data_IF_962837608121
#
_entry.id   IF_962837608121
#
_cell.length_a   1.000
_cell.length_b   1.000
_cell.length_c   1.000
_cell.angle_alpha   90.00
_cell.angle_beta   90.00
_cell.angle_gamma   90.00
#
_symmetry.space_group_name_H-M   'P 1'
#
loop_
_entity.id
_entity.type
_entity.pdbx_description
1 polymer ?
#
# COMPACT_ATOMS: atom_id res chain seq x y z
N UNK A 1 39.59 -26.63 23.78
CA UNK A 1 38.88 -25.80 23.47
C UNK A 1 37.19 -26.28 22.60
N UNK A 2 36.15 -26.63 23.30
CA UNK A 2 35.20 -26.78 22.19
C UNK A 2 34.70 -26.01 21.52
N UNK A 3 34.50 -26.97 20.23
CA UNK A 3 34.09 -25.46 19.18
C UNK A 3 32.68 -25.74 18.97
N UNK A 4 32.16 -24.10 19.33
CA UNK A 4 30.58 -23.85 19.19
C UNK A 4 30.41 -23.83 17.50
N UNK A 5 29.54 -24.75 17.21
CA UNK A 5 29.07 -24.92 15.98
C UNK A 5 27.53 -23.81 16.13
N UNK A 6 27.82 -22.85 14.56
CA UNK A 6 26.56 -21.62 14.77
C UNK A 6 25.39 -22.79 14.35
N UNK A 7 24.42 -21.95 14.63
CA UNK A 7 22.92 -22.54 14.52
C UNK A 7 22.72 -21.97 12.67
N UNK A 8 22.33 -23.04 11.90
CA UNK A 8 21.70 -22.75 10.84
C UNK A 8 20.28 -22.61 10.56
N UNK A 9 20.19 -21.90 9.24
CA UNK A 9 18.49 -21.34 8.99
C UNK A 9 17.39 -21.51 9.06
N UNK A 10 17.32 -22.72 9.82
CA UNK A 10 16.18 -23.66 10.36
C UNK A 10 15.01 -23.31 11.29
N UNK A 11 16.15 -22.46 12.47
CA UNK A 11 15.52 -22.76 13.57
C UNK A 11 14.22 -21.71 13.63
N UNK A 12 14.25 -20.60 13.11
CA UNK A 12 13.06 -19.57 13.08
C UNK A 12 11.62 -20.00 12.36
N UNK A 13 11.95 -20.68 11.27
CA UNK A 13 10.51 -21.33 10.54
C UNK A 13 9.92 -22.22 11.73
N UNK A 14 10.26 -22.97 12.27
CA UNK A 14 9.91 -23.88 13.30
C UNK A 14 9.29 -23.74 14.25
N UNK A 15 9.41 -22.86 14.95
CA UNK A 15 8.67 -22.36 16.02
C UNK A 15 6.92 -21.76 15.45
N UNK A 16 6.92 -21.52 14.38
CA UNK A 16 6.26 -20.89 13.80
C UNK A 16 4.54 -21.89 13.49
N UNK A 17 5.06 -23.07 13.78
CA UNK A 17 4.11 -24.33 13.22
C UNK A 17 3.38 -24.77 14.15
N UNK A 18 4.21 -25.04 15.51
CA UNK A 18 3.41 -25.72 16.32
C UNK A 18 2.54 -25.39 17.42
N UNK A 19 1.56 -24.51 17.09
CA UNK A 19 0.75 -24.39 17.81
C UNK A 19 -1.10 -24.33 17.20
N UNK A 20 -1.11 -24.77 16.01
CA UNK A 20 -2.66 -24.86 15.02
C UNK A 20 -2.72 -26.11 14.20
N UNK A 21 -2.45 -27.31 14.79
CA UNK A 21 -2.84 -28.86 15.10
C UNK A 21 -3.80 -29.36 15.85
N UNK A 22 -5.48 -28.96 15.82
CA UNK A 22 -5.69 -30.45 15.74
C UNK A 22 -7.26 -29.84 15.34
N UNK A 23 -7.64 -30.66 14.44
CA UNK A 23 -8.88 -31.39 14.22
C UNK A 23 -10.00 -30.62 13.63
N UNK A 24 -10.52 -30.89 12.31
CA UNK A 24 -11.82 -30.93 12.05
C UNK A 24 -11.81 -32.04 10.56
N UNK A 25 -12.25 -32.84 10.42
CA UNK A 25 -12.36 -33.32 9.00
C UNK A 25 -13.64 -34.00 8.29
N UNK A 26 -13.39 -33.81 7.01
CA UNK A 26 -14.39 -34.70 6.03
C UNK A 26 -15.89 -34.09 5.79
N UNK A 27 -16.22 -33.55 4.87
CA UNK A 27 -17.41 -34.07 4.14
C UNK A 27 -17.44 -33.62 2.80
N UNK A 28 -17.65 -35.21 2.01
CA UNK A 28 -17.59 -34.96 0.59
C UNK A 28 -19.15 -34.66 0.47
N UNK A 29 -19.36 -33.56 -0.68
CA UNK A 29 -20.57 -33.69 -1.67
C UNK A 29 -20.13 -33.91 -3.23
N UNK A 30 -21.45 -34.93 -3.48
CA UNK A 30 -21.19 -35.29 -5.09
C UNK A 30 -21.74 -34.39 -6.00
N UNK A 31 -20.96 -34.05 -6.88
CA UNK A 31 -21.88 -33.40 -7.89
C UNK A 31 -23.24 -34.36 -8.20
N UNK A 32 -24.59 -33.37 -8.50
CA UNK A 32 -25.38 -33.65 -9.70
C UNK A 32 -26.08 -32.10 -10.46
N UNK A 33 -25.96 -32.80 -11.68
CA UNK A 33 -27.35 -31.71 -12.48
C UNK A 33 -27.13 -30.30 -12.69
N UNK A 34 -26.77 -29.60 -13.43
CA UNK A 34 -27.45 -28.14 -13.84
C UNK A 34 -27.10 -28.13 -15.56
N UNK A 35 -28.15 -27.56 -16.36
CA UNK A 35 -28.33 -27.99 -17.83
C UNK A 35 -27.86 -26.92 -18.41
N UNK A 36 -27.69 -26.60 -20.02
CA UNK A 36 -26.78 -26.12 -20.51
C UNK A 36 -26.86 -24.70 -20.74
N UNK A 37 -27.72 -24.17 -20.57
CA UNK A 37 -28.72 -22.82 -21.01
C UNK A 37 -28.75 -21.85 -19.62
N UNK A 38 -28.01 -21.32 -19.19
CA UNK A 38 -27.59 -19.86 -19.27
C UNK A 38 -26.41 -18.78 -18.78
N UNK A 39 -25.32 -19.56 -19.54
CA UNK A 39 -24.31 -19.01 -19.56
C UNK A 39 -23.89 -17.31 -20.13
N UNK A 40 -25.18 -16.57 -20.89
CA UNK A 40 -25.00 -15.57 -21.37
C UNK A 40 -25.48 -14.31 -20.72
N UNK A 41 -26.12 -14.45 -19.36
CA UNK A 41 -26.95 -13.15 -18.73
C UNK A 41 -26.42 -13.08 -17.23
N UNK A 42 -25.67 -12.10 -16.70
CA UNK A 42 -25.13 -12.47 -15.37
C UNK A 42 -23.84 -12.10 -15.26
N UNK A 43 -23.05 -11.71 -15.82
CA UNK A 43 -21.96 -11.65 -15.50
C UNK A 43 -21.30 -10.30 -15.38
N UNK A 44 -21.82 -9.07 -15.35
CA UNK A 44 -21.93 -7.94 -15.16
C UNK A 44 -22.07 -7.45 -13.60
N UNK A 45 -22.33 -8.46 -12.95
CA UNK A 45 -23.17 -7.55 -11.66
C UNK A 45 -22.10 -8.29 -10.16
N UNK A 46 -21.19 -9.58 -10.48
CA UNK A 46 -20.43 -9.76 -9.41
C UNK A 46 -19.13 -9.44 -8.69
N UNK A 47 -19.26 -7.82 -9.21
CA UNK A 47 -18.38 -6.80 -8.07
C UNK A 47 -18.65 -5.48 -8.32
N UNK A 48 -19.84 -5.40 -7.47
CA UNK A 48 -20.29 -4.29 -7.07
C UNK A 48 -19.84 -4.06 -5.68
N UNK A 49 -18.11 -2.95 -5.90
CA UNK A 49 -17.40 -1.77 -4.95
C UNK A 49 -18.96 -1.24 -4.14
N UNK A 50 -20.11 -1.15 -4.47
CA UNK A 50 -21.21 -0.69 -3.88
C UNK A 50 -21.83 -1.06 -2.47
N UNK A 51 -21.44 -2.24 -2.21
CA UNK A 51 -21.49 -3.69 -0.90
C UNK A 51 -20.39 -3.49 -0.04
N UNK A 52 -19.16 -2.85 -0.59
CA UNK A 52 -18.35 -2.47 0.80
C UNK A 52 -18.53 -1.73 2.00
N UNK A 53 -19.25 -1.88 3.02
CA UNK A 53 -19.07 -0.84 3.74
C UNK A 53 -17.58 -0.45 4.45
N UNK A 54 -17.48 0.95 3.85
CA UNK A 54 -15.82 1.25 4.46
C UNK A 54 -15.62 1.15 6.01
N UNK A 55 -16.41 1.73 6.78
CA UNK A 55 -15.72 1.74 8.01
C UNK A 55 -16.09 0.09 8.54
N UNK A 56 -16.40 -0.45 8.31
CA UNK A 56 -16.16 -2.46 8.87
C UNK A 56 -14.44 -2.13 8.58
N UNK A 57 -14.29 -1.85 7.59
CA UNK A 57 -12.62 -2.24 6.71
C UNK A 57 -11.31 -1.01 7.67
N UNK A 58 -12.05 -0.18 8.10
CA UNK A 58 -11.73 0.96 8.82
C UNK A 58 -11.72 0.56 10.14
N UNK A 59 -12.46 -0.08 10.65
CA UNK A 59 -12.52 -0.79 12.03
C UNK A 59 -11.52 -1.73 12.30
N UNK A 60 -11.46 -2.78 11.17
CA UNK A 60 -10.54 -3.86 11.35
C UNK A 60 -8.97 -3.29 11.45
N UNK A 61 -8.79 -1.98 10.53
CA UNK A 61 -7.40 -1.68 10.06
C UNK A 61 -7.09 -0.68 11.94
N UNK A 62 -8.29 -0.31 12.09
CA UNK A 62 -8.26 0.46 13.73
C UNK A 62 -7.78 -0.95 14.39
N UNK A 63 -8.61 -1.69 14.46
CA UNK A 63 -8.34 -3.35 15.70
C UNK A 63 -7.11 -3.44 15.12
N UNK A 64 -6.46 -4.13 14.14
CA UNK A 64 -5.50 -4.51 14.04
C UNK A 64 -4.11 -3.59 14.68
N UNK A 65 -4.62 -2.60 14.23
CA UNK A 65 -3.12 -0.93 15.09
C UNK A 65 -3.37 -1.43 16.43
N UNK A 66 -4.31 -1.85 16.97
CA UNK A 66 -4.45 -1.64 18.38
C UNK A 66 -4.04 -2.48 19.77
N UNK A 67 -4.63 -3.87 18.70
CA UNK A 67 -4.43 -5.04 19.34
C UNK A 67 -3.33 -5.79 19.20
N UNK A 68 -2.27 -5.17 17.85
CA UNK A 68 -1.60 -5.85 17.23
C UNK A 68 -0.41 -5.15 17.35
N UNK A 69 -0.09 -4.15 16.65
CA UNK A 69 0.88 -3.18 15.93
C UNK A 69 1.53 -1.79 17.15
N UNK A 70 0.27 -1.65 18.24
CA UNK A 70 0.82 -0.46 18.93
C UNK A 70 1.39 -0.89 20.19
N UNK A 71 1.33 -2.56 20.67
CA UNK A 71 1.58 -2.98 21.49
C UNK A 71 3.22 -3.47 21.57
N UNK A 72 3.29 -3.34 20.14
CA UNK A 72 5.04 -3.46 19.56
C UNK A 72 5.56 -2.07 20.04
N UNK A 73 5.07 -1.05 19.63
CA UNK A 73 5.70 -0.08 19.12
C UNK A 73 6.51 0.77 20.46
N UNK A 74 7.69 0.86 20.19
CA UNK A 74 9.16 1.29 21.24
C UNK A 74 9.10 0.15 22.01
N UNK A 75 8.74 -1.03 21.66
CA UNK A 75 9.04 -2.37 22.98
C UNK A 75 9.58 -3.70 22.14
N UNK A 76 9.90 -3.47 20.39
CA UNK A 76 10.83 -4.34 19.60
C UNK A 76 11.97 -4.89 20.48
N UNK A 77 12.11 -6.51 21.03
CA UNK A 77 13.05 -6.98 21.21
C UNK A 77 14.09 -7.19 19.92
N UNK A 78 15.35 -7.76 20.02
CA UNK A 78 16.70 -7.87 18.78
C UNK A 78 15.76 -9.34 17.75
N UNK A 79 15.07 -9.99 18.63
CA UNK A 79 15.19 -11.23 18.02
C UNK A 79 13.51 -11.01 17.45
N UNK A 80 13.13 -9.54 17.35
CA UNK A 80 11.54 -9.55 16.55
C UNK A 80 11.85 -8.89 15.66
N UNK A 81 12.42 -8.65 15.26
CA UNK A 81 13.43 -7.31 14.17
C UNK A 81 14.20 -8.44 12.87
N UNK A 82 13.83 -8.64 11.74
CA UNK A 82 14.85 -9.08 10.92
C UNK A 82 14.49 -8.45 9.41
N UNK A 83 15.34 -8.92 8.43
CA UNK A 83 15.88 -8.40 6.96
C UNK A 83 15.51 -9.13 6.08
N UNK A 84 14.25 -8.59 5.26
CA UNK A 84 13.37 -9.65 3.96
C UNK A 84 14.71 -9.60 2.90
N UNK A 85 15.23 -10.83 3.08
CA UNK A 85 16.56 -11.77 2.32
C UNK A 85 17.72 -11.73 2.82
N UNK A 86 17.55 -10.99 3.92
CA UNK A 86 19.09 -10.39 4.25
C UNK A 86 19.71 -9.03 3.72
N UNK A 87 18.76 -8.26 3.26
CA UNK A 87 19.19 -6.99 2.80
C UNK A 87 18.77 -6.14 4.01
N UNK A 88 20.26 -5.28 3.93
CA UNK A 88 19.73 -4.63 5.41
C UNK A 88 18.62 -3.17 5.27
N UNK A 89 18.32 -2.93 3.99
CA UNK A 89 17.95 -1.98 3.47
C UNK A 89 15.93 -2.57 3.86
N UNK A 90 15.74 -3.55 4.11
CA UNK A 90 14.45 -4.03 3.93
C UNK A 90 14.31 -4.91 5.59
N UNK A 91 13.72 -3.49 6.06
CA UNK A 91 13.89 -4.22 7.64
C UNK A 91 12.22 -4.87 7.93
N UNK A 92 12.15 -5.61 8.48
CA UNK A 92 10.52 -6.57 8.59
C UNK A 92 10.50 -6.26 10.51
N UNK A 93 9.90 -6.74 11.08
CA UNK A 93 9.07 -7.07 11.98
C UNK A 93 8.16 -8.66 12.71
N UNK A 94 8.06 -8.70 13.66
CA UNK A 94 6.79 -9.71 14.13
C UNK A 94 5.82 -9.17 13.94
N UNK A 95 5.48 -7.55 14.30
CA UNK A 95 4.58 -6.95 14.29
C UNK A 95 3.95 -7.07 12.48
N UNK A 96 4.61 -6.37 11.85
CA UNK A 96 4.43 -6.78 10.21
C UNK A 96 3.55 -7.80 9.70
N UNK A 97 4.21 -8.83 10.06
CA UNK A 97 3.87 -10.50 9.63
C UNK A 97 2.45 -10.64 10.72
N UNK A 98 2.32 -10.80 11.88
CA UNK A 98 1.37 -10.52 12.59
C UNK A 98 -0.28 -10.00 11.99
N UNK A 99 0.24 -8.95 11.60
CA UNK A 99 -1.13 -7.81 11.70
C UNK A 99 -1.64 -7.89 9.73
N UNK A 100 -0.59 -8.34 8.93
CA UNK A 100 -0.64 -8.84 7.69
C UNK A 100 -1.70 -10.13 7.59
N UNK A 101 -1.05 -11.24 8.53
CA UNK A 101 -1.79 -12.73 8.63
C UNK A 101 -3.29 -11.91 9.36
N UNK A 102 -3.56 -11.53 10.06
CA UNK A 102 -4.40 -10.81 10.70
C UNK A 102 -5.42 -10.14 9.64
N UNK A 103 -5.16 -8.75 9.13
CA UNK A 103 -5.73 -8.18 8.11
C UNK A 103 -6.47 -9.41 7.01
N UNK A 104 -5.78 -10.20 6.67
CA UNK A 104 -5.93 -11.17 5.25
C UNK A 104 -6.76 -11.91 5.98
N UNK A 105 -6.74 -12.59 6.80
CA UNK A 105 -7.80 -13.52 7.43
C UNK A 105 -9.53 -12.69 7.81
N UNK A 106 -9.33 -11.60 8.35
CA UNK A 106 -10.45 -10.94 8.76
C UNK A 106 -11.10 -10.62 7.25
N UNK A 107 -10.43 -9.59 6.15
CA UNK A 107 -10.77 -9.88 5.20
C UNK A 107 -11.24 -11.20 4.20
N UNK A 108 -10.48 -11.98 4.25
CA UNK A 108 -10.96 -12.89 3.47
C UNK A 108 -12.07 -13.71 4.51
N UNK A 109 -12.41 -13.66 5.54
CA UNK A 109 -13.79 -13.98 6.41
C UNK A 109 -15.01 -13.11 5.43
N UNK A 110 -14.39 -11.93 5.60
CA UNK A 110 -15.66 -11.08 4.94
C UNK A 110 -15.84 -10.82 3.28
N UNK A 111 -14.97 -11.93 2.62
CA UNK A 111 -14.66 -11.67 1.27
C UNK A 111 -14.10 -12.74 0.69
N UNK A 112 -14.93 -13.94 1.06
CA UNK A 112 -14.52 -15.14 0.82
C UNK A 112 -13.49 -15.67 -0.51
N UNK A 113 -14.14 -15.44 -1.89
CA UNK A 113 -13.76 -15.00 -3.36
C UNK A 113 -12.49 -13.86 -3.60
N UNK A 114 -12.13 -12.79 -2.97
CA UNK A 114 -11.48 -11.82 -3.32
C UNK A 114 -9.62 -12.42 -2.96
N UNK A 115 -9.04 -11.91 -3.50
CA UNK A 115 -7.47 -12.48 -3.28
C UNK A 115 -7.18 -11.18 -2.36
N UNK A 116 -5.50 -11.79 -1.95
CA UNK A 116 -4.76 -10.68 -0.73
C UNK A 116 -3.27 -10.64 -1.49
N UNK A 117 -2.71 -9.34 -1.59
CA UNK A 117 -1.61 -9.18 -2.10
C UNK A 117 -1.16 -8.36 -0.79
N UNK A 118 -0.58 -9.13 -0.17
CA UNK A 118 0.20 -8.44 0.92
C UNK A 118 1.65 -7.89 0.55
N UNK A 119 2.70 -7.08 1.65
CA UNK A 119 3.71 -6.81 1.36
C UNK A 119 4.68 -8.16 1.53
N UNK A 120 4.07 -8.33 2.95
CA UNK A 120 4.77 -9.66 3.56
C UNK A 120 4.88 -10.75 2.58
N UNK A 121 4.09 -11.22 2.58
CA UNK A 121 3.79 -12.58 1.47
C UNK A 121 4.29 -12.29 -0.16
N UNK A 122 4.67 -11.24 -0.39
CA UNK A 122 4.21 -11.50 -1.59
C UNK A 122 5.37 -12.10 -2.62
N UNK A 123 6.56 -11.62 -1.60
CA UNK A 123 7.87 -12.79 -2.66
C UNK A 123 7.95 -13.86 -2.20
N UNK A 124 7.02 -14.38 -1.66
CA UNK A 124 6.56 -15.85 -1.40
C UNK A 124 5.62 -16.18 -2.67
N UNK A 125 4.87 -15.46 -3.23
CA UNK A 125 3.86 -16.01 -4.15
C UNK A 125 3.63 -14.48 -5.19
N UNK A 126 4.75 -14.51 -5.90
CA UNK A 126 4.79 -13.48 -7.04
C UNK A 126 3.67 -13.60 -8.49
N UNK A 127 2.47 -14.73 -8.33
CA UNK A 127 1.78 -15.13 -8.95
C UNK A 127 0.60 -13.94 -8.50
N UNK A 128 0.25 -13.76 -7.47
CA UNK A 128 -0.87 -12.79 -7.32
C UNK A 128 -0.91 -11.36 -7.91
N UNK A 129 0.42 -10.94 -8.39
CA UNK A 129 0.44 -9.66 -9.40
C UNK A 129 0.13 -9.87 -10.50
N UNK A 130 0.09 -10.94 -11.05
CA UNK A 130 -0.45 -11.01 -12.58
C UNK A 130 -2.23 -10.67 -12.42
N UNK A 131 -2.91 -10.94 -11.21
CA UNK A 131 -4.09 -10.63 -10.83
C UNK A 131 -4.46 -9.48 -11.00
N UNK A 132 -3.56 -8.41 -10.61
CA UNK A 132 -4.37 -7.14 -10.41
C UNK A 132 -4.41 -6.19 -11.54
N UNK A 133 -4.01 -6.77 -12.83
CA UNK A 133 -4.84 -6.39 -13.75
C UNK A 133 -6.14 -7.33 -14.66
N UNK A 134 -6.16 -8.67 -13.90
CA UNK A 134 -7.28 -9.25 -13.75
C UNK A 134 -8.74 -8.97 -13.69
N UNK A 135 -9.45 -8.61 -15.09
CA UNK A 135 -11.18 -7.74 -14.88
C UNK A 135 -11.87 -8.58 -13.92
N UNK A 136 -11.72 -9.59 -13.78
CA UNK A 136 -12.70 -10.40 -13.04
C UNK A 136 -12.32 -10.79 -11.47
N UNK A 137 -11.16 -10.29 -10.89
CA UNK A 137 -10.44 -10.56 -9.85
C UNK A 137 -11.14 -9.09 -9.17
N UNK A 138 -11.34 -9.28 -7.71
CA UNK A 138 -11.04 -8.71 -6.20
C UNK A 138 -9.99 -8.79 -5.30
N UNK A 139 -8.87 -7.95 -5.53
CA UNK A 139 -7.75 -7.70 -4.82
C UNK A 139 -7.11 -6.96 -3.54
N UNK A 140 -7.17 -7.42 -2.24
CA UNK A 140 -6.77 -6.38 -1.35
C UNK A 140 -5.15 -6.14 -0.99
N UNK A 141 -5.02 -5.27 -1.33
CA UNK A 141 -3.81 -5.13 -1.10
C UNK A 141 -3.30 -4.39 0.13
N UNK A 142 -2.38 -4.82 1.09
CA UNK A 142 -1.75 -4.50 2.10
C UNK A 142 -0.75 -4.16 2.22
N UNK A 143 -0.42 -3.12 2.58
CA UNK A 143 0.72 -2.71 3.92
C UNK A 143 0.65 -2.83 5.35
N UNK A 144 0.81 -4.00 6.25
CA UNK A 144 0.87 -3.65 7.40
C UNK A 144 1.60 -2.44 8.77
N UNK A 145 2.45 -2.20 7.84
CA UNK A 145 3.18 -1.01 8.59
C UNK A 145 3.94 -0.47 7.36
N UNK A 146 3.85 0.73 6.57
CA UNK A 146 4.40 1.50 5.87
C UNK A 146 5.36 2.33 6.84
N UNK A 147 6.51 2.17 6.74
CA UNK A 147 7.76 2.81 7.59
C UNK A 147 8.28 2.36 8.47
N UNK A 148 8.50 0.66 8.58
CA UNK A 148 8.88 -0.34 9.41
C UNK A 148 10.02 0.40 10.17
N UNK A 149 10.81 0.90 9.32
CA UNK A 149 11.96 1.41 10.03
C UNK A 149 11.83 3.00 10.96
N UNK A 150 10.97 3.43 10.53
CA UNK A 150 10.38 4.46 11.83
C UNK A 150 10.33 3.71 12.89
N UNK A 151 8.81 2.67 13.14
CA UNK A 151 8.33 1.49 13.59
C UNK A 151 9.56 1.39 14.74
N UNK A 152 10.78 0.32 14.27
CA UNK A 152 12.02 0.04 14.77
C UNK A 152 12.42 0.75 15.47
N UNK A 153 12.85 2.37 15.18
CA UNK A 153 13.54 3.37 15.96
C UNK A 153 12.34 4.07 17.01
N UNK A 154 11.35 3.75 17.33
CA UNK A 154 10.18 4.17 17.74
C UNK A 154 9.53 5.57 17.53
N UNK A 155 9.87 5.97 16.52
CA UNK A 155 9.21 7.08 15.76
C UNK A 155 7.22 6.75 15.51
N UNK A 156 7.28 7.81 15.63
CA UNK A 156 5.41 8.31 15.37
C UNK A 156 4.67 8.13 14.18
N UNK A 157 6.00 8.13 12.75
CA UNK A 157 6.27 8.62 11.58
C UNK A 157 5.46 7.07 10.90
N UNK A 158 5.08 5.76 10.85
CA UNK A 158 4.21 5.23 10.25
C UNK A 158 2.73 4.71 10.35
N UNK A 159 2.04 4.22 9.68
CA UNK A 159 1.02 3.90 8.80
C UNK A 159 0.44 2.53 8.55
N UNK A 160 -0.81 2.44 8.40
CA UNK A 160 -1.27 0.75 7.69
C UNK A 160 -2.02 1.18 6.66
N UNK A 161 -1.75 1.04 5.43
CA UNK A 161 -2.03 0.78 4.29
C UNK A 161 -3.13 -0.21 3.59
N UNK A 162 -4.25 0.36 3.52
CA UNK A 162 -4.75 -1.32 2.41
C UNK A 162 -5.49 -0.25 1.23
N UNK A 163 -5.80 -1.24 0.30
CA UNK A 163 -6.15 -0.66 -0.97
C UNK A 163 -7.18 -2.11 -1.11
N UNK A 164 -8.11 -1.31 -2.35
CA UNK A 164 -9.04 -2.15 -3.29
C UNK A 164 -8.96 -2.39 -4.30
N UNK A 165 -8.05 -3.71 -5.34
CA UNK A 165 -8.23 -3.73 -6.56
C UNK A 165 -9.21 -4.21 -7.32
N UNK A 166 -10.07 -3.96 -8.33
CA UNK A 166 -11.25 -4.36 -8.86
C UNK A 166 -11.15 -4.27 -10.19
N UNK A 167 -11.23 -5.00 -11.42
CA UNK A 167 -11.43 -4.79 -12.83
C UNK A 167 -9.75 -4.00 -13.46
N UNK A 168 -9.22 -4.23 -12.33
CA UNK A 168 -7.88 -3.74 -12.93
C UNK A 168 -7.52 -2.48 -12.32
N UNK A 169 -7.99 -1.81 -12.00
CA UNK A 169 -8.24 -0.74 -11.17
C UNK A 169 -8.23 -0.39 -9.92
N UNK A 170 -7.61 0.36 -9.00
CA UNK A 170 -7.73 0.70 -7.78
C UNK A 170 -9.11 1.60 -7.28
N UNK A 171 -10.31 0.71 -6.58
CA UNK A 171 -11.54 1.05 -6.18
C UNK A 171 -11.72 1.90 -5.12
N UNK A 172 -10.73 1.24 -4.35
CA UNK A 172 -10.81 2.38 -2.62
C UNK A 172 -9.99 1.81 -2.20
N UNK A 173 -9.02 2.61 -1.19
CA UNK A 173 -8.04 2.85 -0.17
C UNK A 173 -8.32 3.40 0.87
N UNK A 174 -7.48 3.11 2.08
CA UNK A 174 -7.32 3.49 3.55
C UNK A 174 -6.18 3.76 3.83
N UNK A 175 -5.56 4.66 4.27
CA UNK A 175 -4.32 4.88 5.63
C UNK A 175 -4.71 5.60 6.63
N UNK A 176 -4.33 4.57 7.38
CA UNK A 176 -4.67 4.97 9.06
C UNK A 176 -3.17 5.37 9.74
N UNK A 177 -3.16 6.92 10.01
CA UNK A 177 -2.20 7.28 10.56
C UNK A 177 -2.13 6.54 12.17
N UNK A 178 -1.31 5.20 12.38
CA UNK A 178 -1.32 4.64 13.74
C UNK A 178 -1.67 5.53 15.15
N UNK A 179 -0.77 6.41 15.00
CA UNK A 179 -0.26 7.13 16.15
C UNK A 179 -1.08 8.40 16.72
N UNK A 180 -1.96 8.79 15.87
CA UNK A 180 -2.61 10.35 15.91
C UNK A 180 -3.90 9.46 15.48
N UNK A 181 -4.58 8.13 15.70
CA UNK A 181 -5.87 7.76 15.58
C UNK A 181 -6.81 8.57 14.61
N UNK A 182 -5.75 8.64 12.83
CA UNK A 182 -6.75 9.28 11.70
C UNK A 182 -6.63 8.65 10.77
N UNK A 183 -7.70 8.46 10.14
CA UNK A 183 -8.60 7.54 8.50
C UNK A 183 -8.02 8.84 7.73
N UNK A 184 -7.38 8.57 6.56
CA UNK A 184 -8.06 8.80 4.56
C UNK A 184 -8.40 7.75 4.32
N UNK A 185 -9.60 8.23 3.96
CA UNK A 185 -10.18 7.01 3.01
C UNK A 185 -10.48 7.92 1.55
N UNK A 186 -10.30 6.85 0.44
CA UNK A 186 -10.77 7.47 -0.50
C UNK A 186 -11.86 5.69 -1.57
N UNK A 187 -12.43 6.93 -2.35
CA UNK A 187 -13.62 5.45 -3.16
C UNK A 187 -13.46 6.45 -4.78
N UNK A 188 -13.55 4.89 -5.89
CA UNK A 188 -13.23 6.00 -6.98
C UNK A 188 -14.56 7.05 -7.35
N UNK A 189 -14.69 7.79 -7.80
CA UNK A 189 -15.85 9.12 -8.08
C UNK A 189 -16.55 9.42 -6.72
N UNK A 190 -16.50 8.86 -5.62
CA UNK A 190 -17.05 9.40 -4.34
C UNK A 190 -16.31 10.30 -3.55
N UNK A 191 -15.05 10.56 -3.74
CA UNK A 191 -14.15 11.38 -3.24
C UNK A 191 -12.95 10.67 -2.02
N UNK A 192 -12.62 11.62 -1.73
CA UNK A 192 -11.33 11.63 -0.66
C UNK A 192 -11.66 12.03 0.69
N UNK A 193 -11.53 11.45 2.10
CA UNK A 193 -12.09 11.72 3.39
C UNK A 193 -10.81 11.55 4.06
N UNK A 194 -10.76 12.22 5.08
CA UNK A 194 -9.99 12.74 6.20
C UNK A 194 -10.91 12.58 7.80
N UNK A 195 -11.00 11.52 8.38
CA UNK A 195 -12.06 11.24 9.65
C UNK A 195 -13.12 11.64 9.28
N UNK A 196 -13.56 11.29 8.20
CA UNK A 196 -15.25 11.65 7.69
C UNK A 196 -15.44 12.92 7.16
N UNK A 197 -14.66 13.68 7.03
CA UNK A 197 -14.58 14.98 6.20
C UNK A 197 -14.31 15.18 5.01
N UNK A 198 -14.61 15.54 4.16
CA UNK A 198 -14.17 14.89 2.62
C UNK A 198 -12.68 16.13 2.58
N UNK A 199 -12.26 15.72 2.13
CA UNK A 199 -10.89 16.82 1.49
C UNK A 199 -11.16 17.02 -0.18
N UNK A 200 -10.28 18.36 -0.29
CA UNK A 200 -9.81 18.90 -1.60
C UNK A 200 -8.88 19.90 -1.79
N UNK A 201 -8.15 19.37 -2.73
CA UNK A 201 -7.11 19.87 -3.15
C UNK A 201 -7.22 21.15 -4.18
N UNK A 202 -6.09 22.25 -3.92
CA UNK A 202 -6.70 23.50 -4.71
C UNK A 202 -6.41 23.09 -6.52
N UNK A 203 -6.90 22.93 -7.43
CA UNK A 203 -6.84 23.45 -8.49
C UNK A 203 -5.47 24.99 -9.21
N UNK A 204 -6.11 25.79 -7.89
CA UNK A 204 -4.94 26.89 -8.30
C UNK A 204 -3.60 27.01 -7.61
N UNK A 205 -2.67 27.43 -8.39
CA UNK A 205 -1.27 27.54 -7.89
C UNK A 205 -0.85 27.75 -6.58
N UNK A 206 0.31 27.21 -5.79
CA UNK A 206 -0.01 27.24 -4.39
C UNK A 206 0.24 28.67 -4.06
N UNK A 207 0.08 29.41 -3.58
CA UNK A 207 0.41 30.72 -3.18
C UNK A 207 1.78 31.17 -2.70
N UNK A 208 2.68 30.22 -2.70
CA UNK A 208 3.78 30.04 -2.32
C UNK A 208 5.03 30.11 -3.37
N UNK A 209 6.09 30.83 -3.43
CA UNK A 209 6.94 31.15 -3.86
C UNK A 209 7.78 29.39 -4.34
N UNK A 210 7.80 28.55 -2.97
CA UNK A 210 8.39 27.66 -2.96
C UNK A 210 7.69 26.13 -3.08
N UNK A 211 7.71 25.17 -3.90
CA UNK A 211 7.25 24.50 -3.80
C UNK A 211 7.61 23.05 -2.78
N UNK A 212 7.11 22.28 -2.17
CA UNK A 212 7.29 21.67 -1.15
C UNK A 212 7.17 19.82 -1.13
N UNK A 213 7.70 19.24 -1.11
CA UNK A 213 6.94 17.36 -1.33
C UNK A 213 8.24 16.83 -1.26
N UNK A 214 7.82 15.72 -1.36
CA UNK A 214 8.60 14.42 -0.90
C UNK A 214 9.06 13.50 -1.69
N UNK A 215 10.09 13.54 -2.07
CA UNK A 215 11.10 12.65 -2.60
C UNK A 215 11.81 11.39 -1.81
N UNK A 216 11.21 10.28 -2.42
CA UNK A 216 12.10 9.19 -2.49
C UNK A 216 13.67 9.32 -2.83
N UNK A 217 13.94 10.03 -3.60
CA UNK A 217 14.99 10.37 -4.56
C UNK A 217 16.32 11.57 -3.96
N UNK A 218 17.33 12.28 -3.65
CA UNK A 218 18.17 13.28 -3.60
C UNK A 218 18.01 13.83 -5.11
N UNK A 219 17.32 14.34 -5.51
CA UNK A 219 17.42 15.71 -6.87
C UNK A 219 19.09 16.24 -6.52
N UNK A 220 19.82 15.89 -6.90
CA UNK A 220 21.22 15.77 -7.45
C UNK A 220 21.34 17.49 -7.67
N UNK A 221 20.37 18.27 -7.97
CA UNK A 221 20.41 19.89 -8.46
C UNK A 221 19.07 20.12 -7.11
N UNK A 222 19.89 21.00 -6.22
CA UNK A 222 19.15 22.34 -5.97
C UNK A 222 18.11 23.03 -6.73
N UNK A 223 16.91 22.24 -7.69
CA UNK A 223 15.80 23.27 -8.38
C UNK A 223 15.34 24.31 -7.67
N UNK A 224 15.51 25.46 -7.96
CA UNK A 224 15.02 26.30 -7.72
C UNK A 224 13.76 26.33 -7.63
N UNK A 225 13.29 27.03 -6.24
CA UNK A 225 11.61 26.51 -5.65
C UNK A 225 11.41 25.37 -5.72
N UNK A 226 12.08 24.52 -5.53
CA UNK A 226 11.63 22.94 -4.96
C UNK A 226 12.76 22.66 -3.71
N UNK A 227 11.76 22.46 -2.25
CA UNK A 227 11.96 21.70 -1.43
C UNK A 227 11.51 20.11 -1.21
N UNK A 228 12.12 19.20 -0.64
CA UNK A 228 12.52 18.02 -0.92
C UNK A 228 12.72 17.43 0.54
N UNK A 229 12.00 17.04 1.38
CA UNK A 229 11.85 15.86 2.15
C UNK A 229 11.63 14.21 1.86
N UNK A 230 11.64 13.44 3.46
CA UNK A 230 11.18 12.51 2.85
C UNK A 230 10.62 12.09 4.66
N UNK A 231 9.81 11.35 4.89
CA UNK A 231 9.60 10.76 5.73
C UNK A 231 9.69 9.37 5.84
N UNK A 232 10.02 8.44 5.02
CA UNK A 232 10.11 7.11 4.97
C UNK A 232 8.81 6.47 5.00
N UNK A 233 7.88 6.63 4.21
CA UNK A 233 6.71 6.35 5.10
C UNK A 233 5.49 6.97 4.07
N UNK A 234 5.61 6.13 3.15
CA UNK A 234 4.85 7.04 1.81
C UNK A 234 3.56 6.79 2.13
N UNK A 235 2.62 6.37 2.90
CA UNK A 235 1.26 6.43 3.06
C UNK A 235 0.95 7.44 4.13
N UNK A 236 2.03 7.85 4.91
CA UNK A 236 1.65 9.31 5.32
C UNK A 236 1.96 10.50 4.77
N UNK A 237 3.39 10.44 3.67
CA UNK A 237 3.38 11.10 3.07
C UNK A 237 2.07 11.75 1.72
N UNK A 238 1.27 10.79 1.45
CA UNK A 238 0.29 10.68 0.65
C UNK A 238 -0.94 11.66 1.66
N UNK A 239 -0.82 11.34 3.28
CA UNK A 239 -1.95 11.42 4.00
C UNK A 239 -1.60 12.87 4.06
N UNK A 240 -0.64 13.67 4.34
CA UNK A 240 -0.03 15.31 4.68
C UNK A 240 -0.41 16.10 3.67
N UNK A 241 0.41 15.12 2.07
CA UNK A 241 -0.52 15.95 1.33
C UNK A 241 -1.36 16.47 0.61
N UNK A 242 -2.83 15.42 1.23
CA UNK A 242 -4.23 15.30 1.28
C UNK A 242 -4.46 16.79 2.44
N UNK A 243 -3.57 16.56 3.22
CA UNK A 243 -3.91 17.55 4.30
C UNK A 243 -3.45 19.41 3.85
N UNK A 244 -2.83 19.46 2.91
CA UNK A 244 -2.36 20.49 2.00
C UNK A 244 -1.25 20.99 2.89
N UNK A 245 -0.26 19.94 3.35
CA UNK A 245 1.08 19.81 3.71
C UNK A 245 2.33 20.14 3.46
N UNK A 246 2.24 19.31 2.20
CA UNK A 246 3.07 19.23 1.37
C UNK A 246 2.56 19.33 -0.11
N UNK A 247 2.98 19.75 -1.24
CA UNK A 247 2.50 20.25 -2.80
C UNK A 247 2.65 19.03 -3.41
N UNK A 248 3.98 17.95 -3.32
CA UNK A 248 3.56 16.45 -4.58
C UNK A 248 4.89 15.72 -3.60
N UNK A 249 4.52 14.21 -4.48
CA UNK A 249 5.32 13.08 -4.15
C UNK A 249 5.96 12.39 -5.30
N UNK A 250 7.43 12.29 -4.98
CA UNK A 250 7.65 11.14 -6.37
C UNK A 250 8.52 10.05 -5.64
N UNK A 251 8.16 9.13 -6.96
CA UNK A 251 8.94 7.65 -6.10
C UNK A 251 9.25 7.20 -7.71
N UNK A 252 10.35 6.54 -7.65
CA UNK A 252 10.68 6.10 -8.65
C UNK A 252 10.43 4.12 -8.88
N UNK A 253 10.33 3.50 -7.53
CA UNK A 253 9.94 2.30 -7.25
C UNK A 253 8.37 2.25 -6.98
N UNK A 254 7.62 1.89 -7.26
CA UNK A 254 5.88 1.57 -7.45
C UNK A 254 5.81 0.21 -6.51
N UNK A 255 5.93 0.17 -5.42
CA UNK A 255 5.03 -1.18 -4.87
C UNK A 255 3.14 -0.98 -4.82
N UNK A 256 2.77 -1.93 -5.40
CA UNK A 256 1.40 -1.57 -5.25
C UNK A 256 0.81 -1.22 -3.75
N UNK A 257 1.04 -1.89 -2.46
CA UNK A 257 1.12 -1.76 -1.24
C UNK A 257 1.11 -0.44 -0.70
N UNK A 258 2.52 0.23 -1.10
CA UNK A 258 2.98 1.55 -1.08
C UNK A 258 1.88 2.81 -1.52
N UNK A 259 1.81 2.43 -2.57
CA UNK A 259 1.30 3.98 -3.43
C UNK A 259 -0.40 3.61 -3.84
N UNK A 260 -1.15 2.29 -3.97
CA UNK A 260 -2.70 2.03 -4.66
C UNK A 260 -3.24 3.39 -3.89
N UNK A 261 -3.52 3.09 -2.58
CA UNK A 261 -4.19 3.77 -1.81
C UNK A 261 -4.24 4.95 -1.90
N UNK A 262 -2.80 5.76 -1.89
CA UNK A 262 -2.69 7.25 -1.82
C UNK A 262 -2.54 8.29 -2.78
N UNK A 263 -2.41 7.17 -4.03
CA UNK A 263 -3.25 7.68 -5.38
C UNK A 263 -4.16 7.87 -5.77
N UNK A 264 -4.71 6.82 -5.06
CA UNK A 264 -5.93 7.03 -5.22
C UNK A 264 -6.68 8.19 -4.30
N UNK A 265 -6.39 8.69 -3.34
CA UNK A 265 -6.21 9.28 -2.57
C UNK A 265 -6.27 11.14 -3.00
N UNK A 266 -5.39 10.94 -3.65
CA UNK A 266 -4.90 11.99 -4.34
C UNK A 266 -5.96 12.59 -5.59
N UNK A 267 -6.10 11.56 -6.22
CA UNK A 267 -7.02 11.53 -7.17
C UNK A 267 -8.43 11.84 -6.96
N UNK A 268 -8.87 11.64 -5.93
CA UNK A 268 -10.35 11.76 -5.47
C UNK A 268 -10.47 12.78 -4.46
N UNK A 269 -9.22 13.64 -3.94
CA UNK A 269 -9.00 14.68 -3.18
C UNK A 269 -8.52 15.88 -4.39
N UNK A 270 -9.00 15.70 -6.02
CA UNK A 270 -8.70 16.35 -6.83
C UNK A 270 -7.40 16.65 -7.57
N UNK A 271 -6.33 16.07 -6.90
CA UNK A 271 -5.12 16.41 -7.43
C UNK A 271 -4.70 15.61 -8.81
N UNK A 272 -3.18 15.61 -8.83
CA UNK A 272 -2.77 15.18 -10.44
C UNK A 272 -2.16 13.83 -9.79
N UNK A 273 -2.34 12.44 -10.39
CA UNK A 273 -1.09 11.27 -10.22
C UNK A 273 -1.21 10.69 -11.43
N UNK A 274 0.23 10.63 -11.75
CA UNK A 274 0.47 9.79 -12.95
C UNK A 274 2.38 9.29 -13.29
N UNK A 275 2.07 8.26 -13.80
CA UNK A 275 3.72 8.01 -14.24
C UNK A 275 4.50 8.89 -14.85
N UNK A 276 5.67 8.49 -14.41
CA UNK A 276 6.83 9.89 -15.28
C UNK A 276 7.07 9.81 -16.82
N UNK A 277 6.00 9.11 -17.62
CA UNK A 277 6.25 9.22 -19.30
C UNK A 277 3.99 9.54 -19.17
N UNK A 278 3.77 10.04 -17.92
CA UNK A 278 2.18 10.83 -18.00
C UNK A 278 1.13 9.70 -17.96
N UNK A 279 1.45 8.50 -18.75
CA UNK A 279 0.26 7.56 -18.57
C UNK A 279 -0.01 7.53 -16.86
N UNK A 280 -1.43 6.82 -17.22
CA UNK A 280 -2.15 6.90 -15.47
C UNK A 280 -1.06 5.34 -15.14
N UNK A 281 -0.82 5.53 -14.03
CA UNK A 281 -0.55 4.71 -12.50
C UNK A 281 -1.50 3.34 -13.13
N UNK A 282 -0.69 2.30 -13.21
CA UNK A 282 -1.30 1.08 -13.42
C UNK A 282 -1.24 0.27 -12.33
N UNK A 283 -1.67 -0.33 -11.81
CA UNK A 283 -2.02 -1.28 -10.55
C UNK A 283 -0.61 -2.82 -10.50
N UNK A 284 -1.02 -2.95 -12.03
CA UNK A 284 0.13 -4.10 -12.17
C UNK A 284 1.94 -3.62 -13.02
N UNK A 285 1.68 -2.41 -13.25
CA UNK A 285 2.90 -1.94 -12.90
C UNK A 285 3.75 -1.14 -12.06
N UNK A 286 4.82 -1.61 -11.69
CA UNK A 286 5.72 -1.53 -10.69
C UNK A 286 6.50 -0.44 -11.75
N UNK A 287 6.54 -0.09 -12.87
CA UNK A 287 8.19 0.59 -13.53
C UNK A 287 7.27 1.70 -13.73
N UNK A 288 8.51 2.58 -14.27
CA UNK A 288 8.04 4.14 -14.59
C UNK A 288 8.07 5.62 -13.93
N UNK A 289 7.97 4.89 -12.59
CA UNK A 289 8.37 5.98 -11.29
C UNK A 289 6.48 6.79 -11.36
N UNK A 290 6.57 7.50 -9.96
CA UNK A 290 5.09 7.81 -9.49
C UNK A 290 5.47 9.49 -9.39
N UNK A 291 4.81 10.36 -9.64
CA UNK A 291 4.49 11.72 -9.33
C UNK A 291 2.68 11.81 -8.80
N UNK A 292 2.46 12.05 -7.61
CA UNK A 292 1.51 12.64 -7.23
C UNK A 292 1.81 14.49 -7.15
N UNK A 293 0.77 15.09 -7.63
CA UNK A 293 0.76 16.52 -6.84
C UNK A 293 -0.13 16.84 -6.96
N UNK A 294 -0.55 18.21 -5.84
CA UNK A 294 -1.62 18.82 -5.70
C UNK A 294 -2.57 19.35 -6.89
N UNK A 295 -1.88 19.39 -8.30
CA UNK A 295 -2.68 19.75 -9.46
C UNK A 295 -1.16 19.83 -10.74
N UNK A 296 -2.25 19.46 -11.02
CA UNK A 296 -1.53 19.18 -12.73
C UNK A 296 -0.34 19.71 -13.10
N UNK A 297 -0.01 21.19 -12.69
CA UNK A 297 0.83 22.25 -13.01
C UNK A 297 2.04 21.82 -12.15
N UNK A 298 1.77 21.59 -10.90
CA UNK A 298 2.88 21.39 -9.93
C UNK A 298 3.47 19.62 -10.82
N UNK A 299 2.47 19.11 -11.01
CA UNK A 299 3.30 17.68 -11.50
C UNK A 299 3.89 18.42 -13.02
N UNK A 300 3.84 18.62 -13.34
CA UNK A 300 4.45 19.24 -14.96
C UNK A 300 5.92 19.64 -14.41
N UNK A 301 5.89 20.73 -13.62
CA UNK A 301 6.79 20.99 -13.21
C UNK A 301 7.75 20.41 -12.36
N UNK A 302 7.31 19.65 -11.84
CA UNK A 302 8.52 18.26 -11.25
C UNK A 302 8.35 17.54 -12.26
N UNK A 303 8.38 17.29 -13.23
CA UNK A 303 7.90 16.31 -14.37
C UNK A 303 9.32 16.59 -15.16
N UNK A 304 9.36 17.98 -15.43
CA UNK A 304 10.50 18.89 -16.17
C UNK A 304 11.66 19.23 -15.34
N UNK A 305 11.93 18.27 -14.00
CA UNK A 305 12.93 18.54 -13.13
C UNK A 305 13.88 17.38 -13.34
N UNK A 306 13.29 16.32 -13.53
CA UNK A 306 13.78 15.13 -13.48
C UNK A 306 15.06 15.19 -14.77
N UNK A 307 15.69 15.41 -14.40
CA UNK A 307 16.93 14.97 -15.45
C UNK A 307 16.64 14.40 -16.35
N UNK A 308 17.68 14.39 -18.08
CA UNK A 308 17.35 13.64 -18.83
C UNK A 308 17.60 12.20 -18.57
N UNK A 309 18.89 12.10 -18.02
CA UNK A 309 19.97 10.89 -17.49
C UNK A 309 18.95 9.72 -17.08
N UNK A 310 18.16 10.62 -15.81
CA UNK A 310 17.37 9.52 -15.07
C UNK A 310 16.18 9.18 -15.83
N UNK A 311 15.80 9.46 -16.80
CA UNK A 311 14.94 9.02 -17.79
C UNK A 311 15.19 8.37 -18.49
N UNK A 312 16.17 8.91 -19.18
CA UNK A 312 17.07 7.17 -20.00
C UNK A 312 17.45 6.24 -19.37
N UNK A 313 17.65 6.37 -18.25
CA UNK A 313 18.44 4.89 -17.20
C UNK A 313 16.88 4.52 -17.09
N UNK A 314 15.60 5.10 -17.34
CA UNK A 314 14.26 4.25 -16.73
C UNK A 314 13.45 4.17 -18.07
N UNK A 315 14.48 4.53 -19.29
CA UNK A 315 13.96 3.91 -20.84
C UNK A 315 12.79 5.07 -21.39
N UNK A 316 12.45 5.92 -20.56
CA UNK A 316 11.67 6.90 -20.72
C UNK A 316 11.51 7.60 -21.86
N UNK A 317 13.05 8.33 -22.16
CA UNK A 317 13.68 9.08 -23.85
C UNK A 317 14.64 8.31 -24.24
N UNK A 318 14.83 8.62 -25.56
CA UNK A 318 15.81 8.29 -26.45
C UNK A 318 17.09 8.70 -26.13
#
# INVERSE_FOLDING_TARGET
>A
MPMFLKPSKMTVLWCFRLILHRKTSDVSLKDSLISPWNKKIIIKDKFMTANIDPEKIADLVRQCARDIILPYHGTLKEHQKSFKNGNPRNEVTVADAISEEFLSRQIKLLFPDSYILGEEESENNPSVFEYLNDPQKMIWVIDPIDGTSNFIKGSKTFCVIVALVADGKTRMGWIYDVCNDSMAFAQKDKGAFIDGQKVRLSKENPAHDVVTGYAGYKFKDNLKNISTSTLRCSGLEYFRMAKREADFSIYWKMKPWDHLAGTLLMQEAGGYAAQWDGSSYDPADATGGLITAANKKIWQKIRDSIPPQVLKKHNLIT
#
